data_IF_489476920764
#
_entry.id   IF_489476920764
#
_cell.length_a   1.000
_cell.length_b   1.000
_cell.length_c   1.000
_cell.angle_alpha   90.00
_cell.angle_beta   90.00
_cell.angle_gamma   90.00
#
_symmetry.space_group_name_H-M   'P 1'
#
loop_
_entity.id
_entity.type
_entity.pdbx_description
1 polymer ?
#
# COMPACT_ATOMS: atom_id res chain seq x y z
N UNK A 1 1.52 -18.08 17.28
CA UNK A 1 2.87 -18.42 16.14
C UNK A 1 3.85 -17.83 16.72
N UNK A 2 5.17 -18.76 16.12
CA UNK A 2 6.53 -17.90 16.41
C UNK A 2 7.29 -18.64 14.84
N UNK A 3 8.47 -17.52 14.46
CA UNK A 3 8.71 -17.82 13.37
C UNK A 3 10.25 -17.76 14.01
N UNK A 4 11.32 -18.39 13.51
CA UNK A 4 13.09 -18.45 13.81
C UNK A 4 13.48 -18.18 12.50
N UNK A 5 14.71 -17.04 12.59
CA UNK A 5 14.95 -17.71 10.74
C UNK A 5 16.79 -17.33 11.17
N UNK A 6 17.36 -17.91 10.62
CA UNK A 6 18.59 -17.96 10.35
C UNK A 6 19.31 -17.30 10.00
N UNK A 7 20.29 -16.38 9.81
CA UNK A 7 20.44 -14.91 8.66
C UNK A 7 21.96 -15.64 8.53
N UNK A 8 22.36 -16.19 7.55
CA UNK A 8 24.01 -16.25 7.34
C UNK A 8 24.69 -15.02 6.78
N UNK A 9 24.71 -13.80 7.01
CA UNK A 9 25.67 -12.88 6.55
C UNK A 9 25.63 -12.03 8.16
N UNK A 10 24.93 -12.47 8.89
CA UNK A 10 25.15 -11.72 10.01
C UNK A 10 25.61 -12.92 11.26
N UNK A 11 25.15 -13.91 10.79
CA UNK A 11 25.24 -15.82 11.77
C UNK A 11 24.32 -15.13 12.84
N UNK A 12 23.34 -14.82 13.14
CA UNK A 12 22.66 -14.64 13.94
C UNK A 12 21.50 -15.28 13.85
N UNK A 13 20.51 -15.85 14.87
CA UNK A 13 18.99 -16.25 14.98
C UNK A 13 18.25 -14.85 14.99
N UNK A 14 16.92 -14.72 14.28
CA UNK A 14 16.08 -14.14 14.90
C UNK A 14 14.80 -14.48 15.55
N UNK A 15 14.26 -14.60 16.34
CA UNK A 15 13.15 -14.73 17.11
C UNK A 15 11.84 -13.66 16.92
N UNK A 16 10.84 -14.48 15.76
CA UNK A 16 9.59 -13.45 15.87
C UNK A 16 8.35 -14.19 16.56
N UNK A 17 8.10 -13.98 17.78
CA UNK A 17 6.60 -14.44 18.11
C UNK A 17 5.83 -13.45 17.85
N UNK A 18 4.44 -14.06 17.74
CA UNK A 18 3.30 -13.46 17.42
C UNK A 18 1.60 -13.78 17.87
N UNK A 19 1.09 -13.36 18.42
CA UNK A 19 -0.11 -13.49 19.02
C UNK A 19 -1.32 -12.72 18.30
N UNK A 20 -1.94 -13.62 18.29
CA UNK A 20 -3.40 -13.12 17.51
C UNK A 20 -4.55 -13.81 17.69
N UNK A 21 -5.31 -12.85 18.02
CA UNK A 21 -6.80 -13.15 18.92
C UNK A 21 -7.89 -12.92 18.49
N UNK A 22 -9.24 -13.55 17.73
CA UNK A 22 -10.25 -13.00 17.11
C UNK A 22 -11.38 -13.35 17.77
N UNK A 23 -12.36 -12.36 18.45
CA UNK A 23 -14.21 -12.43 18.99
C UNK A 23 -14.88 -12.35 18.34
N UNK A 24 -15.73 -13.55 18.07
CA UNK A 24 -17.18 -13.27 17.03
C UNK A 24 -18.37 -13.03 18.07
N UNK A 25 -18.85 -11.90 17.43
CA UNK A 25 -20.42 -11.81 18.35
C UNK A 25 -21.08 -10.87 17.24
N UNK A 26 -21.91 -12.12 17.05
CA UNK A 26 -22.98 -12.42 15.23
C UNK A 26 -22.28 -11.80 14.55
N UNK A 27 -22.14 -10.59 13.55
CA UNK A 27 -22.00 -10.29 12.44
C UNK A 27 -20.54 -9.49 12.53
N UNK A 28 -20.32 -9.39 14.09
CA UNK A 28 -19.29 -8.44 13.90
C UNK A 28 -17.71 -9.31 14.61
N UNK A 29 -16.49 -9.48 14.17
CA UNK A 29 -15.42 -9.80 14.57
C UNK A 29 -14.65 -8.47 15.12
N UNK A 30 -13.76 -8.95 16.21
CA UNK A 30 -12.78 -8.07 16.93
C UNK A 30 -11.91 -8.90 16.91
N UNK A 31 -10.62 -8.14 16.10
CA UNK A 31 -8.96 -8.78 16.23
C UNK A 31 -8.18 -7.52 16.51
N UNK A 32 -7.21 -9.14 17.05
CA UNK A 32 -6.18 -8.21 18.22
C UNK A 32 -5.12 -8.63 17.71
N UNK A 33 -3.77 -8.36 17.38
CA UNK A 33 -2.55 -8.65 17.18
C UNK A 33 -1.41 -8.36 17.42
N UNK A 34 -0.55 -8.46 18.21
CA UNK A 34 0.77 -8.42 18.22
C UNK A 34 1.76 -9.24 17.89
N UNK A 35 2.97 -8.00 17.01
CA UNK A 35 3.66 -9.14 16.63
C UNK A 35 5.33 -8.81 16.67
N UNK A 36 6.33 -9.48 17.06
CA UNK A 36 7.49 -8.83 16.50
C UNK A 36 8.08 -9.52 15.00
N UNK A 37 8.61 -8.65 13.78
CA UNK A 37 8.98 -9.02 12.69
C UNK A 37 10.40 -8.61 12.81
N UNK A 38 11.13 -9.57 11.84
CA UNK A 38 12.75 -9.28 11.77
C UNK A 38 12.49 -9.57 9.93
N UNK A 39 13.86 -8.85 9.70
CA UNK A 39 13.72 -8.49 8.54
C UNK A 39 15.40 -8.41 7.98
N UNK A 40 15.99 -8.91 6.76
CA UNK A 40 17.23 -8.15 6.66
C UNK A 40 17.15 -6.57 5.79
N UNK A 41 18.29 -5.80 6.43
CA UNK A 41 18.50 -4.72 5.32
C UNK A 41 18.93 -5.07 3.92
N UNK A 42 18.15 -3.95 3.17
CA UNK A 42 18.27 -3.92 1.81
C UNK A 42 19.78 -4.16 1.38
N UNK A 43 19.87 -5.42 0.29
CA UNK A 43 20.70 -5.98 -0.17
C UNK A 43 21.91 -5.04 -0.45
N UNK A 44 21.46 -3.52 -1.21
CA UNK A 44 22.99 -2.42 -1.19
C UNK A 44 23.39 -2.02 0.24
N UNK A 45 22.85 -2.19 1.55
CA UNK A 45 23.23 -1.90 2.53
C UNK A 45 24.22 -3.38 3.04
N UNK A 46 23.76 -4.46 3.00
CA UNK A 46 24.45 -6.07 3.11
C UNK A 46 25.83 -5.72 2.27
N UNK A 47 25.81 -5.28 0.80
CA UNK A 47 27.21 -5.66 0.15
C UNK A 47 27.98 -4.82 1.02
N UNK A 48 27.76 -3.50 1.29
CA UNK A 48 28.80 -2.22 1.76
C UNK A 48 29.06 -2.71 3.44
N UNK A 49 28.27 -3.29 4.08
CA UNK A 49 28.10 -4.44 5.65
C UNK A 49 27.63 -5.07 5.56
N UNK A 50 28.10 -6.32 5.24
CA UNK A 50 27.29 -7.94 5.78
C UNK A 50 27.03 -8.06 7.07
N UNK A 51 27.66 -7.22 8.35
CA UNK A 51 27.65 -7.67 9.63
C UNK A 51 26.42 -6.90 10.01
N UNK A 52 25.56 -6.12 9.47
CA UNK A 52 24.50 -5.62 9.64
C UNK A 52 23.62 -6.26 10.58
N UNK A 53 23.05 -5.77 11.46
CA UNK A 53 21.48 -6.62 12.27
C UNK A 53 20.65 -6.46 11.21
N UNK A 54 19.31 -7.71 11.40
CA UNK A 54 18.06 -7.40 11.05
C UNK A 54 17.63 -6.52 11.50
N UNK A 55 17.23 -5.91 10.68
CA UNK A 55 15.58 -4.95 11.34
C UNK A 55 14.47 -5.23 11.88
N UNK A 56 13.92 -4.86 12.68
CA UNK A 56 13.20 -5.43 13.81
C UNK A 56 11.68 -4.39 13.87
N UNK A 57 10.36 -4.90 13.77
CA UNK A 57 9.59 -4.10 13.89
C UNK A 57 8.68 -5.16 15.09
N UNK A 58 7.79 -3.74 15.74
CA UNK A 58 7.23 -4.50 16.91
C UNK A 58 5.81 -3.79 16.49
N UNK A 59 5.19 -5.04 16.02
CA UNK A 59 3.44 -4.30 15.19
C UNK A 59 2.48 -4.79 16.23
N UNK A 60 1.37 -3.16 16.43
CA UNK A 60 0.15 -4.24 17.19
C UNK A 60 -0.67 -3.46 16.40
N UNK A 61 -1.75 -4.21 16.49
CA UNK A 61 -3.45 -3.85 15.43
C UNK A 61 -4.64 -4.33 16.25
N UNK A 62 -5.23 -3.70 15.79
CA UNK A 62 -6.96 -3.27 16.32
C UNK A 62 -7.85 -3.29 15.76
N UNK A 63 -8.39 -4.37 15.04
CA UNK A 63 -9.67 -4.23 14.29
C UNK A 63 -11.02 -4.69 14.69
N UNK A 64 -12.32 -4.03 14.12
CA UNK A 64 -13.23 -4.60 13.58
C UNK A 64 -13.81 -4.24 12.32
N UNK A 65 -14.25 -5.79 12.34
CA UNK A 65 -14.84 -6.14 10.71
C UNK A 65 -16.73 -6.72 10.87
N UNK A 66 -17.38 -6.08 10.35
CA UNK A 66 -18.56 -6.33 10.12
C UNK A 66 -18.60 -6.83 8.81
N UNK A 67 -19.39 -8.18 8.36
CA UNK A 67 -19.91 -9.11 7.56
C UNK A 67 -21.59 -9.44 7.57
N UNK A 68 -22.64 -9.20 6.88
CA UNK A 68 -23.93 -9.32 6.73
C UNK A 68 -24.18 -9.01 5.43
N UNK A 69 -24.91 -10.06 4.56
CA UNK A 69 -25.91 -10.16 3.54
C UNK A 69 -25.20 -9.29 2.41
N UNK A 70 -24.05 -8.82 2.25
CA UNK A 70 -23.11 -8.51 1.17
C UNK A 70 -23.07 -7.18 1.57
N UNK A 71 -22.63 -7.12 2.70
CA UNK A 71 -22.05 -5.50 3.34
C UNK A 71 -20.67 -5.97 4.22
N UNK A 72 -20.01 -5.64 3.70
CA UNK A 72 -18.62 -5.58 4.57
C UNK A 72 -18.10 -4.15 4.99
N UNK A 73 -17.85 -3.71 6.64
CA UNK A 73 -16.63 -3.10 6.83
C UNK A 73 -15.65 -3.46 7.45
N UNK A 74 -14.78 -2.95 8.03
CA UNK A 74 -13.27 -3.17 8.49
C UNK A 74 -12.87 -1.94 8.47
N UNK A 75 -12.75 -1.38 10.19
CA UNK A 75 -12.12 -0.46 10.83
C UNK A 75 -10.54 -1.35 11.99
N UNK A 76 -9.39 -0.84 11.28
CA UNK A 76 -8.22 -1.19 11.43
C UNK A 76 -7.11 -0.12 12.25
N UNK A 77 -6.85 -0.10 13.59
CA UNK A 77 -5.86 0.26 14.17
C UNK A 77 -4.49 -0.03 14.32
N UNK A 78 -3.75 0.59 13.61
CA UNK A 78 -2.25 0.31 14.15
C UNK A 78 -1.06 0.79 14.77
N UNK A 79 -0.51 0.22 15.46
CA UNK A 79 0.97 0.99 15.69
C UNK A 79 2.28 -0.06 15.20
N UNK A 80 3.35 0.47 14.57
CA UNK A 80 4.69 -0.04 14.53
C UNK A 80 5.26 0.92 14.66
N UNK A 81 6.44 -0.07 15.48
CA UNK A 81 7.51 0.60 15.92
C UNK A 81 8.77 -0.33 15.04
N UNK A 82 9.85 0.46 14.82
CA UNK A 82 10.72 0.35 14.42
C UNK A 82 12.19 0.29 14.90
N UNK A 83 13.01 -0.85 15.06
CA UNK A 83 14.38 -0.86 15.19
C UNK A 83 15.25 -1.02 15.18
N UNK A 84 16.83 -0.74 14.71
CA UNK A 84 17.39 -1.79 14.05
C UNK A 84 17.61 -1.41 12.66
N UNK A 85 17.05 -0.26 11.92
CA UNK A 85 16.97 0.66 10.41
C UNK A 85 18.16 0.33 9.89
N UNK A 86 18.99 0.82 9.09
CA UNK A 86 19.76 0.82 8.43
C UNK A 86 19.69 1.88 8.63
N UNK A 87 21.47 2.60 8.93
CA UNK A 87 21.16 4.15 9.29
C UNK A 87 23.20 4.29 8.83
N UNK A 88 22.92 5.54 7.83
CA UNK A 88 24.48 6.06 7.18
C UNK A 88 24.78 6.60 8.22
N UNK A 89 25.74 6.66 9.28
CA UNK A 89 26.49 7.89 9.79
C UNK A 89 27.89 8.10 9.55
N UNK A 90 28.38 9.69 9.79
CA UNK A 90 29.79 10.30 9.51
C UNK A 90 30.43 10.08 10.46
N UNK A 91 31.78 9.49 10.60
CA UNK A 91 32.53 9.65 11.53
C UNK A 91 33.36 11.13 11.48
N UNK A 92 33.36 11.75 12.55
CA UNK A 92 34.01 12.82 13.20
C UNK A 92 34.96 13.34 12.19
N UNK A 93 35.99 12.00 12.99
CA UNK A 93 37.47 12.32 12.26
C UNK A 93 37.80 12.04 11.12
N UNK A 94 37.35 11.26 10.53
CA UNK A 94 37.96 10.54 9.27
C UNK A 94 36.89 11.39 8.17
N UNK A 95 35.60 11.78 8.08
CA UNK A 95 34.84 12.08 7.48
C UNK A 95 34.08 10.83 6.51
N UNK A 96 34.52 9.82 6.81
CA UNK A 96 34.06 8.64 6.25
C UNK A 96 32.83 8.09 6.46
N UNK A 97 32.38 7.73 5.65
CA UNK A 97 30.54 7.04 5.53
C UNK A 97 30.27 5.99 5.93
N UNK A 98 29.92 5.52 6.85
CA UNK A 98 29.47 3.85 7.15
C UNK A 98 28.20 3.43 8.01
N UNK A 99 27.90 2.19 7.10
CA UNK A 99 26.20 1.95 7.45
C UNK A 99 26.67 1.34 9.67
N UNK A 100 25.26 1.71 9.94
CA UNK A 100 24.95 1.44 11.29
C UNK A 100 23.82 0.89 11.55
N UNK A 101 23.84 -0.10 12.27
CA UNK A 101 22.03 -0.77 12.59
C UNK A 101 21.85 0.10 14.20
N UNK A 102 21.54 1.36 14.11
CA UNK A 102 21.24 2.30 15.02
C UNK A 102 20.00 3.25 14.26
N UNK A 103 19.68 3.01 13.43
CA UNK A 103 18.10 3.90 12.98
C UNK A 103 16.82 3.20 13.83
N UNK A 104 15.90 4.10 13.89
CA UNK A 104 14.81 3.66 14.68
C UNK A 104 13.76 4.45 13.68
N UNK A 105 12.37 4.26 14.37
CA UNK A 105 11.15 5.42 13.82
C UNK A 105 9.53 4.16 14.13
N UNK A 106 9.14 4.86 13.78
CA UNK A 106 7.26 4.60 13.88
C UNK A 106 6.55 4.61 12.96
N UNK A 107 5.34 3.99 12.59
CA UNK A 107 4.06 4.11 11.99
C UNK A 107 3.49 3.74 12.55
N UNK A 108 2.32 4.32 13.07
CA UNK A 108 0.71 5.02 13.30
C UNK A 108 -0.49 5.09 12.45
N UNK A 109 -1.59 4.22 12.62
CA UNK A 109 -2.44 5.13 11.88
C UNK A 109 -4.20 3.89 11.63
N UNK A 110 -5.20 4.39 11.01
CA UNK A 110 -6.06 4.03 11.04
C UNK A 110 -6.03 3.33 9.21
N UNK A 111 -6.83 2.37 9.15
CA UNK A 111 -7.20 1.64 7.53
C UNK A 111 -8.91 1.37 7.80
N UNK A 112 -9.44 2.14 7.08
CA UNK A 112 -11.12 1.63 6.96
C UNK A 112 -11.79 0.98 5.57
N UNK A 113 -12.02 0.27 5.44
CA UNK A 113 -12.56 -0.38 4.00
C UNK A 113 -13.90 -0.70 4.33
N UNK A 114 -15.28 -0.13 2.95
CA UNK A 114 -16.45 -0.78 3.04
C UNK A 114 -16.60 -1.06 2.15
N UNK A 115 -17.46 -2.06 1.51
CA UNK A 115 -18.09 -2.77 0.44
C UNK A 115 -19.66 -3.14 0.33
N UNK A 116 -20.16 -2.65 -0.51
CA UNK A 116 -22.13 -2.81 -0.35
C UNK A 116 -22.55 -3.28 -2.19
N UNK A 117 -22.90 -4.32 -1.88
CA UNK A 117 -23.34 -5.53 -3.02
C UNK A 117 -24.82 -5.68 -3.16
N UNK A 118 -25.14 -5.15 -1.82
CA UNK A 118 -26.64 -5.66 -1.24
C UNK A 118 -27.75 -4.57 -1.62
N UNK A 119 -27.46 -2.97 -0.83
CA UNK A 119 -28.29 -1.86 -1.15
C UNK A 119 -28.75 -1.54 -2.63
N UNK A 120 -28.12 -1.78 -3.76
CA UNK A 120 -28.56 -1.38 -4.81
C UNK A 120 -28.59 -2.49 -5.89
N UNK A 121 -29.49 -2.68 -6.89
CA UNK A 121 -29.49 -3.68 -7.37
C UNK A 121 -28.41 -3.49 -8.72
N UNK A 122 -27.82 -4.23 -8.94
CA UNK A 122 -26.58 -4.65 -10.13
C UNK A 122 -25.46 -3.41 -9.60
N UNK A 123 -25.54 -2.96 -8.52
CA UNK A 123 -24.42 -1.65 -8.09
C UNK A 123 -23.67 -2.45 -7.29
N UNK A 124 -22.30 -2.63 -7.27
CA UNK A 124 -21.55 -2.69 -6.31
C UNK A 124 -20.43 -1.43 -5.88
N UNK A 125 -20.19 -1.03 -5.02
CA UNK A 125 -19.17 -0.48 -4.65
C UNK A 125 -18.62 -0.06 -2.90
N UNK A 126 -17.08 -0.04 -3.61
CA UNK A 126 -15.92 -0.43 -2.72
C UNK A 126 -15.78 1.09 -2.35
N UNK A 127 -15.02 1.46 -1.43
CA UNK A 127 -14.39 3.08 -0.08
C UNK A 127 -12.95 2.05 0.25
N UNK A 128 -11.98 2.63 0.04
CA UNK A 128 -10.63 2.03 0.99
C UNK A 128 -10.14 3.58 1.63
N UNK A 129 -9.93 4.14 2.42
CA UNK A 129 -9.33 5.06 3.26
C UNK A 129 -8.33 5.06 4.24
N UNK A 130 -6.83 5.26 3.95
CA UNK A 130 -5.85 5.09 5.18
C UNK A 130 -5.29 6.17 5.67
N UNK A 131 -5.16 6.64 6.58
CA UNK A 131 -5.04 7.66 7.15
C UNK A 131 -3.18 7.03 8.03
N UNK A 132 -2.31 7.82 7.78
CA UNK A 132 -0.73 7.38 8.25
C UNK A 132 0.19 8.10 8.68
N UNK A 133 1.04 8.16 9.53
CA UNK A 133 1.73 9.12 10.35
C UNK A 133 2.88 7.91 10.34
N UNK A 134 3.50 8.25 9.70
CA UNK A 134 5.51 7.74 10.19
C UNK A 134 6.63 8.62 10.05
N UNK A 135 7.45 8.27 10.81
CA UNK A 135 8.51 8.93 10.96
C UNK A 135 9.79 7.76 11.35
N UNK A 136 10.97 8.40 10.26
CA UNK A 136 11.95 7.09 10.77
C UNK A 136 12.99 8.34 10.83
N UNK A 137 14.42 7.56 11.40
CA UNK A 137 15.79 7.98 11.41
C UNK A 137 16.75 6.22 10.73
N UNK A 138 17.10 6.57 9.27
CA UNK A 138 17.40 5.31 8.51
C UNK A 138 18.00 6.01 7.00
N UNK A 139 18.97 5.11 6.63
CA UNK A 139 19.51 5.29 5.07
C UNK A 139 20.41 6.61 5.78
N UNK A 140 20.18 7.52 4.86
CA UNK A 140 20.87 8.87 4.99
C UNK A 140 20.09 10.34 5.87
N UNK A 141 19.15 9.83 6.23
CA UNK A 141 18.39 10.31 6.84
C UNK A 141 18.53 10.17 8.06
N UNK A 142 19.40 11.13 9.15
CA UNK A 142 19.97 11.23 10.19
C UNK A 142 19.36 11.86 11.72
N UNK A 143 17.92 12.32 11.03
CA UNK A 143 16.81 12.83 11.63
C UNK A 143 15.73 12.07 11.70
N UNK A 144 14.55 12.13 12.72
CA UNK A 144 13.51 11.71 12.78
C UNK A 144 12.38 12.27 11.80
N UNK A 145 12.58 11.71 9.93
CA UNK A 145 11.58 12.38 9.15
C UNK A 145 10.62 11.67 8.56
N UNK A 146 9.68 12.39 7.55
CA UNK A 146 8.88 11.37 7.33
C UNK A 146 9.07 10.93 5.53
N UNK A 147 9.41 9.53 5.83
CA UNK A 147 9.71 8.57 4.30
C UNK A 147 9.12 9.30 3.21
N UNK A 148 10.07 9.18 2.15
CA UNK A 148 9.88 9.51 0.48
C UNK A 148 8.62 8.57 0.35
N UNK A 149 8.30 7.82 0.73
CA UNK A 149 6.98 7.26 0.12
C UNK A 149 5.65 7.29 0.91
N UNK A 150 6.26 8.10 2.14
CA UNK A 150 4.65 8.03 3.41
C UNK A 150 3.87 8.61 2.62
N UNK A 151 2.64 8.67 2.51
CA UNK A 151 1.44 9.67 2.30
C UNK A 151 0.80 9.72 3.71
N UNK A 152 -0.18 11.01 4.31
CA UNK A 152 -0.78 10.86 5.01
C UNK A 152 -2.18 10.23 4.81
N UNK A 153 -2.22 10.54 3.96
CA UNK A 153 -4.13 10.38 3.42
C UNK A 153 -4.07 9.45 1.91
N UNK A 154 -4.43 8.14 1.95
CA UNK A 154 -5.36 7.77 0.68
C UNK A 154 -6.08 6.92 0.80
N UNK A 155 -6.38 7.33 -0.59
CA UNK A 155 -8.28 6.48 -0.66
C UNK A 155 -8.25 6.07 -1.84
N UNK A 156 -8.97 5.38 -1.92
CA UNK A 156 -9.67 4.56 -3.15
C UNK A 156 -11.27 4.42 -3.31
N UNK A 157 -11.75 4.76 -4.77
CA UNK A 157 -13.30 4.31 -4.00
C UNK A 157 -13.47 3.45 -5.58
N UNK A 158 -14.26 2.44 -5.63
CA UNK A 158 -14.18 1.64 -7.20
C UNK A 158 -15.74 1.56 -7.05
N UNK A 159 -16.66 1.89 -8.40
CA UNK A 159 -17.57 1.84 -8.62
C UNK A 159 -18.45 0.36 -9.43
N UNK A 160 -18.76 -0.47 -9.41
CA UNK A 160 -19.04 -1.22 -10.71
C UNK A 160 -20.69 -1.37 -10.54
N UNK A 161 -20.76 -1.27 -12.23
CA UNK A 161 -22.88 -1.49 -12.38
C UNK A 161 -22.41 -2.08 -13.60
N UNK A 162 -23.37 -3.54 -13.26
CA UNK A 162 -23.67 -4.52 -14.06
C UNK A 162 -24.86 -4.07 -14.62
N UNK A 163 -24.71 -4.28 -16.21
CA UNK A 163 -26.10 -3.86 -17.49
C UNK A 163 -26.40 -5.09 -18.39
N UNK A 164 -27.36 -5.75 -17.31
CA UNK A 164 -27.22 -7.44 -18.24
C UNK A 164 -28.11 -7.49 -19.41
N UNK A 165 -28.80 -6.38 -19.75
CA UNK A 165 -29.86 -6.38 -21.03
C UNK A 165 -28.42 -6.45 -22.43
N UNK A 166 -27.40 -5.15 -21.81
CA UNK A 166 -26.10 -4.83 -22.79
C UNK A 166 -24.81 -6.16 -22.52
N UNK A 167 -25.36 -7.06 -21.49
CA UNK A 167 -23.86 -8.04 -21.19
C UNK A 167 -22.78 -7.24 -21.20
N UNK A 168 -22.71 -6.13 -20.41
CA UNK A 168 -21.29 -5.64 -20.10
C UNK A 168 -21.68 -5.11 -18.34
N UNK A 169 -20.14 -5.27 -18.26
CA UNK A 169 -20.09 -4.05 -16.61
C UNK A 169 -19.08 -2.51 -16.79
N UNK A 170 -19.73 -2.20 -16.01
CA UNK A 170 -18.98 -0.42 -16.28
C UNK A 170 -18.37 -0.38 -14.75
N UNK A 171 -17.12 -0.02 -14.99
CA UNK A 171 -16.26 0.45 -13.76
C UNK A 171 -15.67 1.94 -13.42
N UNK A 172 -15.90 1.99 -12.52
CA UNK A 172 -15.02 3.97 -12.42
C UNK A 172 -14.09 3.36 -11.04
N UNK A 173 -12.60 3.78 -10.90
CA UNK A 173 -12.06 3.46 -10.02
C UNK A 173 -11.34 5.23 -9.52
N UNK A 174 -11.42 5.76 -8.84
CA UNK A 174 -10.74 6.66 -8.35
C UNK A 174 -9.77 6.32 -7.70
N UNK A 175 -8.47 7.23 -7.52
CA UNK A 175 -7.44 6.80 -6.10
C UNK A 175 -6.90 8.24 -5.89
N UNK A 176 -6.78 8.77 -4.95
CA UNK A 176 -6.12 9.84 -4.24
C UNK A 176 -4.99 9.45 -3.42
N UNK A 177 -3.81 9.69 -3.24
CA UNK A 177 -3.08 10.30 -1.77
C UNK A 177 -2.96 11.47 -1.99
N UNK A 178 -2.51 12.04 -0.53
CA UNK A 178 -1.55 13.60 -0.04
C UNK A 178 -0.45 13.29 -1.41
N UNK A 179 0.02 14.48 -1.00
CA UNK A 179 1.31 14.56 -1.43
C UNK A 179 2.47 14.09 -0.75
N UNK A 180 3.17 13.86 -1.81
CA UNK A 180 4.62 12.78 -0.62
C UNK A 180 5.77 13.58 -0.58
N UNK A 181 5.77 13.67 0.91
CA UNK A 181 7.10 14.54 1.01
C UNK A 181 8.45 14.88 0.42
N UNK A 182 9.32 15.46 -0.23
CA UNK A 182 10.73 15.68 -0.55
C UNK A 182 10.98 16.69 0.22
N UNK A 183 12.68 16.82 -0.34
CA UNK A 183 13.52 17.70 0.38
C UNK A 183 13.84 19.24 -0.25
N UNK A 184 13.38 20.51 0.51
CA UNK A 184 13.31 21.21 -0.08
C UNK A 184 14.42 22.04 0.26
N UNK A 185 15.59 22.33 -0.61
CA UNK A 185 16.84 23.19 0.25
C UNK A 185 16.23 24.46 0.81
N UNK A 186 15.42 25.16 0.23
CA UNK A 186 14.88 26.15 0.16
C UNK A 186 14.18 26.63 1.93
N UNK A 187 13.97 25.64 2.71
CA UNK A 187 13.25 25.53 3.97
C UNK A 187 14.04 24.71 4.80
N UNK A 188 14.32 24.98 5.90
CA UNK A 188 14.66 24.03 7.13
C UNK A 188 14.19 22.80 7.59
N UNK A 189 15.05 21.64 7.76
CA UNK A 189 14.88 20.27 7.88
C UNK A 189 14.98 19.80 6.79
N UNK A 190 14.45 18.21 7.01
CA UNK A 190 14.59 17.10 5.87
C UNK A 190 13.22 16.86 5.71
N UNK A 191 12.85 16.57 4.21
CA UNK A 191 11.58 15.79 3.94
C UNK A 191 10.78 17.38 4.18
N UNK A 192 10.80 18.37 4.07
CA UNK A 192 10.29 19.84 4.85
C UNK A 192 8.76 19.82 3.91
N UNK A 193 9.26 19.90 2.89
CA UNK A 193 7.91 19.91 1.64
C UNK A 193 7.20 18.78 1.26
N UNK A 194 6.22 19.09 0.55
CA UNK A 194 5.48 17.96 -0.16
C UNK A 194 4.84 18.56 -1.84
N UNK A 195 5.07 17.16 -2.67
CA UNK A 195 4.29 17.54 -4.07
C UNK A 195 3.09 17.71 -4.18
N UNK A 196 2.43 17.84 -4.93
CA UNK A 196 0.76 18.25 -4.90
C UNK A 196 0.00 16.42 -4.73
N UNK A 197 -1.25 16.39 -4.11
CA UNK A 197 -1.91 15.29 -4.45
C UNK A 197 -1.60 14.47 -5.71
N UNK A 198 -1.64 13.05 -5.29
CA UNK A 198 -1.62 12.11 -6.63
C UNK A 198 -3.28 12.44 -6.77
N UNK A 199 -4.38 12.30 -7.82
CA UNK A 199 -4.99 11.60 -8.34
C UNK A 199 -5.04 10.83 -9.57
N UNK A 200 -6.15 9.63 -10.11
CA UNK A 200 -6.28 8.86 -10.79
C UNK A 200 -7.89 8.51 -11.02
N UNK A 201 -8.67 9.01 -12.09
CA UNK A 201 -9.50 8.59 -12.16
C UNK A 201 -9.79 7.34 -13.51
N UNK A 202 -9.81 6.08 -13.39
CA UNK A 202 -10.03 4.82 -13.81
C UNK A 202 -11.24 4.62 -14.98
N UNK A 203 -11.29 4.26 -15.84
CA UNK A 203 -12.61 3.81 -16.51
C UNK A 203 -12.50 2.43 -16.85
N UNK A 204 -13.35 1.45 -16.93
CA UNK A 204 -13.24 -0.20 -17.35
C UNK A 204 -14.33 -0.29 -18.05
N UNK A 205 -14.58 -1.15 -18.71
CA UNK A 205 -15.86 -1.74 -19.72
C UNK A 205 -15.78 -3.29 -20.07
N UNK A 206 -16.47 -4.01 -19.62
CA UNK A 206 -16.59 -5.15 -19.81
C UNK A 206 -17.64 -5.42 -20.19
N UNK A 207 -17.53 -6.36 -21.72
CA UNK A 207 -18.43 -6.89 -22.48
C UNK A 207 -18.53 -8.15 -22.83
N UNK A 208 -19.59 -8.75 -22.78
CA UNK A 208 -19.76 -10.17 -22.96
C UNK A 208 -20.13 -10.72 -24.07
N UNK A 209 -19.49 -10.55 -25.13
CA UNK A 209 -19.32 -10.66 -26.87
C UNK A 209 -20.57 -12.11 -26.82
N UNK A 210 -20.28 -13.33 -26.35
CA UNK A 210 -20.58 -14.69 -26.25
C UNK A 210 -20.42 -14.94 -24.62
N UNK A 211 -20.84 -16.45 -23.98
CA UNK A 211 -20.70 -17.31 -23.25
C UNK A 211 -19.28 -17.71 -23.13
N UNK A 212 -18.46 -17.46 -24.49
CA UNK A 212 -16.87 -18.03 -24.04
C UNK A 212 -16.16 -16.50 -24.25
N UNK A 213 -16.18 -15.11 -24.67
CA UNK A 213 -15.51 -14.36 -25.80
C UNK A 213 -15.77 -13.01 -24.69
N UNK A 214 -15.12 -12.62 -23.64
CA UNK A 214 -15.13 -11.30 -23.06
C UNK A 214 -13.81 -9.94 -24.02
N UNK A 215 -14.47 -9.64 -23.79
CA UNK A 215 -13.81 -7.85 -24.52
C UNK A 215 -13.96 -7.10 -23.17
N UNK A 216 -13.03 -6.60 -22.98
CA UNK A 216 -12.40 -5.72 -22.24
C UNK A 216 -11.42 -4.88 -22.52
N UNK A 217 -12.22 -3.35 -22.15
CA UNK A 217 -11.40 -2.36 -22.23
C UNK A 217 -11.39 -1.17 -20.83
N UNK A 218 -10.00 -0.70 -21.00
CA UNK A 218 -10.23 -0.05 -19.49
C UNK A 218 -8.92 1.36 -19.90
N UNK A 219 -9.45 2.47 -19.54
CA UNK A 219 -8.31 3.53 -19.66
C UNK A 219 -8.10 4.32 -17.79
N UNK A 220 -6.96 4.24 -17.85
CA UNK A 220 -6.61 4.92 -16.64
C UNK A 220 -6.33 6.37 -16.76
N UNK A 221 -6.39 7.31 -15.49
CA UNK A 221 -6.28 8.77 -15.46
C UNK A 221 -6.35 9.11 -16.37
N UNK A 222 -7.98 9.16 -16.50
CA UNK A 222 -9.30 9.93 -17.98
C UNK A 222 -9.03 11.08 -17.69
N UNK A 223 -8.27 11.62 -16.78
CA UNK A 223 -8.55 13.42 -16.69
C UNK A 223 -7.12 13.57 -17.45
N UNK A 224 -5.89 13.36 -17.53
CA UNK A 224 -4.70 13.01 -17.98
C UNK A 224 -4.25 14.17 -17.27
N UNK A 225 -4.19 13.86 -15.60
CA UNK A 225 -3.52 14.38 -14.80
C UNK A 225 -2.47 14.22 -14.34
N UNK A 226 -1.10 15.45 -14.29
CA UNK A 226 0.22 15.67 -14.44
C UNK A 226 0.55 15.05 -12.86
N UNK A 227 0.57 13.80 -12.21
CA UNK A 227 0.73 13.47 -11.35
C UNK A 227 2.08 13.27 -10.75
N UNK A 228 2.44 14.05 -9.84
CA UNK A 228 3.76 14.60 -9.37
C UNK A 228 4.16 13.45 -8.33
N UNK A 229 5.90 12.78 -8.52
CA UNK A 229 5.80 11.30 -7.55
C UNK A 229 7.05 12.51 -6.49
N UNK A 230 7.35 13.64 -7.27
CA UNK A 230 8.70 13.66 -6.07
C UNK A 230 9.23 15.04 -6.55
N UNK A 231 10.32 15.65 -6.51
CA UNK A 231 11.41 16.58 -7.22
C UNK A 231 12.70 16.24 -6.56
N UNK A 232 13.32 16.85 -7.77
CA UNK A 232 14.93 16.76 -8.10
C UNK A 232 14.76 17.99 -8.76
N UNK A 233 16.07 18.60 -8.27
CA UNK A 233 16.48 19.86 -8.59
C UNK A 233 15.12 20.74 -9.01
N UNK A 234 14.31 21.39 -7.88
CA UNK A 234 12.74 21.88 -8.07
C UNK A 234 12.16 21.49 -9.34
N UNK A 235 12.65 20.16 -10.05
CA UNK A 235 11.91 19.93 -11.35
C UNK A 235 11.30 18.60 -10.73
N UNK A 236 9.54 18.89 -11.06
CA UNK A 236 8.94 17.42 -10.84
C UNK A 236 9.37 16.58 -11.43
N UNK A 237 8.91 15.48 -10.70
CA UNK A 237 9.65 13.90 -11.23
C UNK A 237 7.99 13.59 -11.85
N UNK A 238 7.29 13.30 -12.95
CA UNK A 238 6.60 13.09 -13.23
C UNK A 238 6.04 11.54 -13.75
N UNK A 239 5.44 10.55 -13.98
CA UNK A 239 4.57 9.31 -14.05
C UNK A 239 5.74 9.56 -15.86
N UNK A 240 5.69 8.07 -16.02
CA UNK A 240 6.13 8.06 -17.78
C UNK A 240 4.96 7.67 -19.11
N UNK A 241 4.01 8.27 -18.15
CA UNK A 241 2.70 8.41 -19.23
C UNK A 241 1.32 9.08 -18.49
N UNK A 242 1.11 9.97 -18.92
CA UNK A 242 -0.43 10.48 -18.24
C UNK A 242 -1.31 10.02 -17.83
N UNK A 243 -1.76 9.03 -19.36
CA UNK A 243 -2.78 8.42 -19.46
C UNK A 243 -1.99 6.61 -20.04
N UNK A 244 -3.14 5.68 -19.81
CA UNK A 244 -3.02 4.48 -20.66
C UNK A 244 -4.34 3.94 -20.68
N UNK A 245 -4.12 3.63 -21.88
CA UNK A 245 -5.19 2.71 -22.89
C UNK A 245 -5.34 1.10 -23.01
N UNK A 246 -5.96 0.04 -22.71
CA UNK A 246 -6.05 -1.06 -22.85
C UNK A 246 -7.30 -1.44 -23.38
N UNK A 247 -7.34 -2.52 -24.34
CA UNK A 247 -8.33 -3.13 -24.97
C UNK A 247 -7.38 -5.15 -24.82
N UNK A 248 -8.03 -5.42 -24.22
CA UNK A 248 -8.10 -7.21 -24.07
C UNK A 248 -9.27 -7.69 -24.78
N UNK A 249 -8.99 -8.95 -25.48
CA UNK A 249 -9.81 -10.24 -25.72
C UNK A 249 -9.61 -11.51 -24.91
N UNK A 250 -10.43 -11.88 -24.41
CA UNK A 250 -10.11 -13.33 -23.71
C UNK A 250 -11.53 -14.44 -24.43
N UNK A 251 -10.54 -15.54 -24.90
CA UNK A 251 -11.39 -16.79 -25.55
C UNK A 251 -11.02 -17.67 -24.36
N UNK A 252 -11.82 -18.18 -24.02
CA UNK A 252 -12.30 -19.91 -23.83
C UNK A 252 -12.54 -20.91 -24.60
N UNK A 253 -11.39 -21.40 -24.48
CA UNK A 253 -11.26 -22.80 -25.87
C UNK A 253 -12.38 -24.06 -25.69
N UNK A 254 -12.49 -23.73 -23.72
CA UNK A 254 -13.04 -25.18 -23.12
C UNK A 254 -14.71 -25.35 -23.14
N UNK A 255 -15.23 -26.57 -23.13
CA UNK A 255 -15.96 -27.00 -23.51
C UNK A 255 -17.49 -26.64 -22.21
N UNK A 256 -16.92 -26.40 -20.80
CA UNK A 256 -17.52 -26.39 -19.76
C UNK A 256 -17.85 -24.69 -19.09
N UNK A 257 -16.78 -23.98 -19.18
CA UNK A 257 -17.13 -22.63 -19.00
C UNK A 257 -17.90 -21.80 -19.25
N UNK A 258 -19.04 -21.46 -18.90
CA UNK A 258 -20.01 -20.40 -19.40
C UNK A 258 -19.83 -19.44 -18.86
N UNK A 259 -19.20 -17.50 -19.68
CA UNK A 259 -19.02 -16.76 -18.57
C UNK A 259 -20.61 -15.82 -18.67
N UNK A 260 -21.49 -15.63 -17.34
CA UNK A 260 -22.35 -14.62 -16.93
C UNK A 260 -22.12 -13.32 -16.51
N UNK A 261 -23.02 -12.12 -16.68
CA UNK A 261 -22.84 -11.24 -15.74
C UNK A 261 -23.12 -11.10 -14.34
N UNK A 262 -24.04 -12.25 -14.32
CA UNK A 262 -23.94 -12.23 -12.78
C UNK A 262 -23.27 -13.15 -11.81
N UNK A 263 -22.24 -12.99 -12.67
CA UNK A 263 -21.38 -13.89 -11.62
C UNK A 263 -19.84 -13.11 -11.95
N UNK A 264 -19.93 -12.39 -12.04
CA UNK A 264 -19.02 -10.55 -11.72
C UNK A 264 -19.40 -9.92 -10.61
#
# INVERSE_FOLDING_TARGET
SFRTDYTSPSRKMNFSPRLAANYYWGNMMLSGIVGRYTQLPENNCLVRRPQLMSEVCMQYNLGVQYDYEGRFCKAELYYKDYDRLALEETDADTKAVFLTSNGYGHSKGIDLFFRDRASFKNLEYQLSYTYNIAKRKYREYLELTTPQYATRHNAAWVVKYSLPRLRSIVSVTDRFSSGRPYHNPMLPGLMNDEVKPYNSLDLGVTFLASKKVIIHASTSNILCRKNEFGKVDNKAVLASSDHFFYVGVYVTLGKKVTYDVSNF
#
